data_IF_735806332835
#
_entry.id   IF_735806332835
#
_cell.length_a   1.000
_cell.length_b   1.000
_cell.length_c   1.000
_cell.angle_alpha   90.00
_cell.angle_beta   90.00
_cell.angle_gamma   90.00
#
_symmetry.space_group_name_H-M   'P 1'
#
loop_
_entity.id
_entity.type
_entity.pdbx_description
1 polymer ?
#
# COMPACT_ATOMS: atom_id res chain seq x y z
N UNK A 1 -20.79 -24.79 16.71
CA UNK A 1 -19.71 -23.87 16.94
C UNK A 1 -19.13 -23.79 18.28
N UNK A 2 -17.73 -23.62 18.01
CA UNK A 2 -17.38 -23.38 19.40
C UNK A 2 -16.65 -21.73 19.73
N UNK A 3 -17.26 -21.14 20.76
CA UNK A 3 -16.61 -20.15 20.57
C UNK A 3 -15.62 -19.76 20.54
N UNK A 4 -14.23 -20.67 20.93
CA UNK A 4 -13.07 -20.32 20.14
C UNK A 4 -12.91 -20.34 18.84
N UNK A 5 -13.48 -20.92 17.94
CA UNK A 5 -13.41 -20.78 16.57
C UNK A 5 -13.98 -19.62 16.20
N UNK A 6 -14.91 -19.12 16.56
CA UNK A 6 -15.68 -17.57 16.36
C UNK A 6 -14.88 -16.43 16.42
N UNK A 7 -14.00 -16.52 17.83
CA UNK A 7 -12.65 -15.50 17.77
C UNK A 7 -11.76 -16.27 17.29
N UNK A 8 -10.78 -16.69 16.65
CA UNK A 8 -10.09 -16.75 15.40
C UNK A 8 -10.60 -16.53 13.95
N UNK A 9 -11.68 -16.94 13.86
CA UNK A 9 -12.50 -16.46 12.41
C UNK A 9 -12.40 -14.68 12.80
N UNK A 10 -12.75 -14.19 13.94
CA UNK A 10 -13.15 -12.92 13.58
C UNK A 10 -11.69 -11.74 13.76
N UNK A 11 -10.64 -12.57 14.62
CA UNK A 11 -9.34 -11.81 14.18
C UNK A 11 -8.87 -12.24 13.25
N UNK A 12 -8.97 -13.28 12.37
CA UNK A 12 -8.13 -13.00 11.07
C UNK A 12 -9.01 -12.27 9.94
N UNK A 13 -10.09 -11.87 10.17
CA UNK A 13 -10.81 -11.37 9.24
C UNK A 13 -10.26 -10.05 9.36
N UNK A 14 -10.14 -9.46 10.79
CA UNK A 14 -9.57 -8.32 11.32
C UNK A 14 -7.78 -8.28 10.75
N UNK A 15 -7.13 -9.14 10.85
CA UNK A 15 -6.18 -8.68 10.44
C UNK A 15 -5.19 -8.77 9.40
N UNK A 16 -6.06 -9.83 8.01
CA UNK A 16 -6.44 -9.81 6.98
C UNK A 16 -6.95 -8.37 6.22
N UNK A 17 -7.95 -8.26 6.24
CA UNK A 17 -8.63 -6.88 5.73
C UNK A 17 -9.15 -5.65 6.50
N UNK A 18 -8.48 -5.88 7.98
CA UNK A 18 -8.16 -4.87 8.57
C UNK A 18 -6.88 -4.21 7.94
N UNK A 19 -5.74 -4.60 8.24
CA UNK A 19 -4.46 -4.24 7.20
C UNK A 19 -4.39 -4.04 5.86
N UNK A 20 -4.90 -4.82 5.05
CA UNK A 20 -5.29 -4.49 3.49
C UNK A 20 -5.56 -3.20 3.70
N UNK A 21 -6.87 -3.19 4.45
CA UNK A 21 -7.51 -1.78 3.93
C UNK A 21 -7.02 -0.77 4.92
N UNK A 22 -6.03 -0.61 5.63
CA UNK A 22 -4.93 0.14 5.77
C UNK A 22 -4.11 0.58 5.12
N UNK A 23 -3.34 -0.56 4.93
CA UNK A 23 -2.56 -0.45 3.47
C UNK A 23 -3.05 0.03 2.42
N UNK A 24 -4.26 -0.38 2.10
CA UNK A 24 -4.73 0.50 0.69
C UNK A 24 -5.01 1.87 1.05
N UNK A 25 -5.17 2.55 2.09
CA UNK A 25 -5.64 4.09 2.36
C UNK A 25 -4.18 4.73 2.64
N UNK A 26 -3.31 4.29 3.08
CA UNK A 26 -1.84 4.66 3.46
C UNK A 26 -1.22 4.86 1.96
N UNK A 27 -1.72 4.21 1.08
CA UNK A 27 -0.61 3.88 -0.41
C UNK A 27 -1.65 5.30 -0.97
N UNK A 28 -3.28 5.21 -0.42
CA UNK A 28 -4.20 6.33 -1.71
C UNK A 28 -3.20 7.38 -1.17
N UNK A 29 -2.93 8.03 -0.09
CA UNK A 29 -2.40 9.09 0.74
C UNK A 29 -0.90 9.35 0.29
N UNK A 30 -0.12 8.63 0.23
CA UNK A 30 0.98 8.47 -0.27
C UNK A 30 1.58 7.60 -1.04
N UNK A 31 0.99 8.22 -2.35
CA UNK A 31 1.40 7.39 -3.54
C UNK A 31 3.11 7.30 -3.53
N UNK A 32 3.26 5.93 -4.14
CA UNK A 32 5.03 5.67 -4.42
C UNK A 32 5.67 6.85 -5.01
N UNK A 33 5.18 7.02 -5.88
CA UNK A 33 5.42 7.95 -7.23
C UNK A 33 6.02 9.67 -6.51
N UNK A 34 5.30 10.20 -5.94
CA UNK A 34 5.86 11.16 -5.39
C UNK A 34 6.08 10.96 -3.54
N UNK A 35 6.17 9.64 -2.73
CA UNK A 35 6.79 10.17 -1.58
C UNK A 35 8.01 8.87 -1.26
N UNK A 36 8.73 9.39 -0.37
CA UNK A 36 10.03 9.12 -0.18
C UNK A 36 10.98 9.37 -1.47
N UNK A 37 12.28 8.67 -1.73
CA UNK A 37 13.53 8.85 -2.41
C UNK A 37 12.85 9.48 -3.90
N UNK A 38 11.38 8.61 -4.21
CA UNK A 38 10.99 9.08 -5.63
C UNK A 38 10.31 10.35 -6.22
N UNK A 39 9.69 11.08 -4.55
CA UNK A 39 9.40 12.14 -4.72
C UNK A 39 10.57 13.44 -3.94
N UNK A 40 11.51 13.13 -3.57
CA UNK A 40 12.49 13.93 -3.02
C UNK A 40 13.64 14.18 -3.80
N UNK A 41 13.94 13.11 -5.05
CA UNK A 41 14.72 13.73 -6.33
C UNK A 41 13.82 13.54 -7.56
N UNK A 42 13.54 14.75 -7.87
CA UNK A 42 12.61 14.92 -9.13
C UNK A 42 13.22 14.30 -10.90
N UNK A 43 14.82 13.92 -10.49
CA UNK A 43 15.49 13.09 -11.91
C UNK A 43 14.41 11.65 -11.70
N UNK A 44 13.90 10.81 -10.36
CA UNK A 44 13.38 9.73 -10.21
C UNK A 44 11.84 9.79 -10.30
N UNK A 45 11.10 11.21 -10.75
CA UNK A 45 10.18 10.73 -10.76
C UNK A 45 9.59 10.00 -12.02
N UNK A 46 8.19 9.45 -12.08
CA UNK A 46 7.62 8.02 -12.75
C UNK A 46 7.51 9.44 -14.00
N UNK A 47 6.77 10.28 -14.48
CA UNK A 47 7.22 11.35 -15.72
C UNK A 47 8.35 11.16 -16.27
N UNK A 48 9.93 11.63 -15.41
CA UNK A 48 11.11 11.49 -16.16
C UNK A 48 11.71 10.09 -16.71
N UNK A 49 11.40 9.20 -15.65
CA UNK A 49 11.93 7.52 -15.64
C UNK A 49 10.87 7.42 -17.22
N UNK A 50 9.46 7.23 -17.40
CA UNK A 50 9.16 6.99 -18.22
C UNK A 50 9.18 7.68 -19.62
N UNK A 51 9.50 8.73 -19.69
CA UNK A 51 10.40 9.44 -20.75
C UNK A 51 11.56 8.84 -21.56
N UNK A 52 12.29 8.68 -20.33
CA UNK A 52 13.19 7.87 -20.64
C UNK A 52 13.63 6.43 -21.16
N UNK A 53 12.24 5.17 -20.88
CA UNK A 53 11.94 4.15 -21.75
C UNK A 53 11.80 4.38 -22.56
N UNK A 54 10.71 5.53 -23.28
CA UNK A 54 10.31 5.77 -24.56
C UNK A 54 11.60 6.05 -25.93
N UNK A 55 12.74 6.28 -25.16
CA UNK A 55 13.98 6.82 -26.04
C UNK A 55 15.06 5.64 -26.69
#
# INVERSE_FOLDING_TARGET
>A
MSGIAIVMMALFIIVIWGGLAVSLVSLSKHPDEVSGELGDHPELTSEVLGAQEEQ
#
